data_IF_632874429166
#
_entry.id   IF_632874429166
#
_cell.length_a   1.000
_cell.length_b   1.000
_cell.length_c   1.000
_cell.angle_alpha   90.00
_cell.angle_beta   90.00
_cell.angle_gamma   90.00
#
_symmetry.space_group_name_H-M   'P 1'
#
loop_
_entity.id
_entity.type
_entity.pdbx_description
1 polymer ?
#
# COMPACT_ATOMS: atom_id res chain seq x y z
N UNK A 1 26.72 -16.86 7.81
CA UNK A 1 26.56 -15.91 6.51
C UNK A 1 25.30 -16.13 5.40
N UNK A 2 24.63 -15.90 6.08
CA UNK A 2 23.04 -15.73 4.92
C UNK A 2 23.20 -14.56 3.85
N UNK A 3 23.41 -15.14 2.91
CA UNK A 3 23.32 -13.83 1.78
C UNK A 3 22.36 -13.39 1.46
N UNK A 4 22.15 -12.01 1.33
CA UNK A 4 20.34 -11.56 1.25
C UNK A 4 19.77 -12.20 -0.23
N UNK A 5 18.11 -12.01 0.06
CA UNK A 5 18.01 -12.67 -0.77
C UNK A 5 17.36 -11.96 -2.05
N UNK A 6 17.56 -12.24 -3.28
CA UNK A 6 17.85 -11.34 -4.43
C UNK A 6 16.21 -10.60 -5.02
N UNK A 7 16.12 -9.64 -5.09
CA UNK A 7 15.16 -8.80 -5.23
C UNK A 7 15.43 -8.72 -6.84
N UNK A 8 13.92 -8.79 -7.61
CA UNK A 8 14.13 -8.65 -8.99
C UNK A 8 13.17 -7.06 -9.22
N UNK A 9 14.03 -5.78 -9.99
CA UNK A 9 13.06 -4.50 -9.96
C UNK A 9 12.40 -4.74 -11.17
N UNK A 10 11.26 -4.39 -11.50
CA UNK A 10 10.50 -4.02 -12.57
C UNK A 10 9.99 -2.70 -13.09
N UNK A 11 10.86 -2.01 -13.52
CA UNK A 11 11.03 -0.83 -13.92
C UNK A 11 10.38 -0.59 -15.94
N UNK A 12 9.18 0.31 -15.58
CA UNK A 12 8.42 0.79 -17.11
C UNK A 12 9.14 1.96 -17.37
N UNK A 13 9.68 2.10 -18.54
CA UNK A 13 10.21 3.21 -18.92
C UNK A 13 9.19 4.20 -20.36
N UNK A 14 9.21 5.53 -20.30
CA UNK A 14 7.56 5.67 -21.19
C UNK A 14 8.77 5.65 -22.37
N UNK A 15 8.28 4.98 -23.31
CA UNK A 15 8.78 5.16 -24.98
C UNK A 15 7.54 6.43 -25.75
N UNK A 16 7.95 7.83 -26.46
CA UNK A 16 7.38 8.22 -27.07
C UNK A 16 5.82 8.77 -27.03
N UNK A 17 5.22 10.12 -26.80
CA UNK A 17 4.06 10.36 -26.41
C UNK A 17 3.00 9.71 -27.74
N UNK A 18 3.64 9.50 -28.87
CA UNK A 18 2.87 8.78 -29.75
C UNK A 18 2.05 7.37 -30.07
N UNK A 19 3.43 6.86 -28.93
CA UNK A 19 3.17 5.16 -28.98
C UNK A 19 2.65 4.02 -28.12
N UNK A 20 1.35 3.82 -28.30
CA UNK A 20 0.75 3.20 -26.99
C UNK A 20 1.20 1.54 -26.75
N UNK A 21 2.33 1.80 -26.17
CA UNK A 21 3.31 0.60 -26.22
C UNK A 21 3.90 0.95 -24.85
N UNK A 22 3.95 0.40 -23.87
CA UNK A 22 4.75 0.24 -22.77
C UNK A 22 5.73 -1.04 -22.54
N UNK A 23 6.93 -0.71 -22.14
CA UNK A 23 7.61 -1.90 -22.30
C UNK A 23 8.28 -2.32 -20.19
N UNK A 24 8.67 -3.17 -20.48
CA UNK A 24 9.20 -3.40 -18.88
C UNK A 24 10.74 -3.70 -18.81
N UNK A 25 11.32 -2.98 -18.07
CA UNK A 25 12.82 -3.26 -17.52
C UNK A 25 12.49 -3.96 -16.29
N UNK A 26 12.91 -5.41 -16.41
CA UNK A 26 13.32 -6.51 -15.40
C UNK A 26 14.73 -6.27 -15.25
N UNK A 27 15.08 -6.41 -13.93
CA UNK A 27 16.54 -6.09 -13.52
C UNK A 27 16.56 -7.47 -12.79
N UNK A 28 17.60 -8.06 -12.90
CA UNK A 28 17.49 -9.21 -11.78
C UNK A 28 18.84 -8.97 -11.75
N UNK A 29 20.09 -10.11 -10.58
CA UNK A 29 21.56 -9.90 -10.59
C UNK A 29 22.21 -10.70 -11.64
N UNK A 30 22.01 -11.37 -12.41
CA UNK A 30 22.17 -11.81 -13.74
C UNK A 30 22.21 -10.95 -14.63
N UNK A 31 21.07 -10.17 -15.26
CA UNK A 31 20.90 -10.12 -16.02
C UNK A 31 19.63 -8.79 -16.34
N UNK A 32 19.35 -7.96 -17.02
CA UNK A 32 18.77 -7.00 -17.20
C UNK A 32 17.93 -6.95 -18.95
N UNK A 33 16.40 -7.49 -18.61
CA UNK A 33 15.72 -7.45 -19.82
C UNK A 33 14.65 -6.30 -20.15
N UNK A 34 14.79 -5.83 -21.52
CA UNK A 34 13.62 -4.99 -22.25
C UNK A 34 12.10 -6.13 -22.32
N UNK A 35 10.89 -6.27 -21.82
CA UNK A 35 9.86 -7.17 -21.92
C UNK A 35 8.93 -6.38 -22.07
N UNK A 36 8.36 -6.03 -23.77
CA UNK A 36 7.36 -5.56 -24.53
C UNK A 36 6.02 -6.10 -23.89
N UNK A 37 5.14 -4.86 -23.29
CA UNK A 37 3.76 -4.96 -22.72
C UNK A 37 2.88 -5.12 -24.10
N UNK A 38 2.43 -6.07 -25.02
CA UNK A 38 1.43 -5.92 -25.97
C UNK A 38 0.22 -5.57 -25.83
N UNK A 39 -0.54 -5.79 -24.27
CA UNK A 39 -2.37 -5.79 -24.41
C UNK A 39 -1.98 -4.35 -23.76
N UNK A 40 -1.42 -3.72 -23.47
CA UNK A 40 -1.56 -2.19 -22.79
C UNK A 40 -2.85 -1.47 -23.11
N UNK A 41 -3.49 -1.62 -24.33
CA UNK A 41 -5.03 -0.78 -24.59
C UNK A 41 -6.07 -2.12 -24.11
N UNK A 42 -5.83 -2.92 -23.78
CA UNK A 42 -6.87 -3.75 -23.12
C UNK A 42 -6.47 -3.34 -21.45
N UNK A 43 -5.51 -3.17 -21.06
CA UNK A 43 -5.25 -2.56 -19.98
C UNK A 43 -5.94 -1.23 -19.47
N UNK A 44 -5.67 -0.59 -20.55
CA UNK A 44 -6.16 1.01 -20.35
C UNK A 44 -8.01 0.76 -20.58
N UNK A 45 -8.32 0.10 -21.43
CA UNK A 45 -9.47 -0.02 -21.41
C UNK A 45 -10.20 -0.85 -19.85
N UNK A 46 -9.79 -1.50 -19.22
CA UNK A 46 -9.64 -2.12 -17.68
C UNK A 46 -10.26 -1.44 -16.70
N UNK A 47 -9.30 -0.21 -16.70
CA UNK A 47 -8.90 0.63 -15.54
C UNK A 47 -10.08 1.45 -15.47
N UNK A 48 -11.15 2.32 -16.04
CA UNK A 48 -12.24 2.88 -15.82
C UNK A 48 -13.26 1.76 -15.05
N UNK A 49 -12.93 0.96 -15.01
CA UNK A 49 -14.15 -0.14 -14.52
C UNK A 49 -13.95 -0.81 -13.27
N UNK A 50 -12.30 -0.43 -13.33
CA UNK A 50 -12.06 -1.49 -12.43
C UNK A 50 -12.47 -0.89 -10.82
N UNK A 51 -12.43 0.67 -10.63
CA UNK A 51 -13.36 1.24 -9.46
C UNK A 51 -14.10 0.68 -8.65
N UNK A 52 -14.93 1.15 -9.77
CA UNK A 52 -16.38 1.05 -9.60
C UNK A 52 -16.70 -0.36 -9.01
N UNK A 53 -15.75 -1.57 -9.83
CA UNK A 53 -16.40 -2.72 -9.11
C UNK A 53 -15.67 -2.89 -7.76
N UNK A 54 -14.40 -2.59 -7.68
CA UNK A 54 -14.03 -2.49 -6.41
C UNK A 54 -14.89 -1.92 -4.86
N UNK A 55 -15.66 -0.57 -5.87
CA UNK A 55 -16.36 0.25 -4.40
C UNK A 55 -17.48 -0.76 -4.28
N UNK A 56 -18.03 -1.47 -5.26
CA UNK A 56 -19.06 -2.54 -5.17
C UNK A 56 -19.12 -3.90 -4.51
N UNK A 57 -17.61 -4.35 -4.63
CA UNK A 57 -17.29 -5.24 -4.01
C UNK A 57 -16.72 -4.83 -2.36
N UNK A 58 -16.45 -3.99 -2.24
CA UNK A 58 -16.71 -3.62 -0.54
C UNK A 58 -18.00 -3.52 0.16
N UNK A 59 -19.14 -2.91 -1.20
CA UNK A 59 -20.13 -2.45 -0.36
C UNK A 59 -21.30 -3.33 -0.56
N UNK A 60 -21.14 -4.47 -1.44
CA UNK A 60 -22.31 -5.31 -1.93
C UNK A 60 -21.29 -6.93 -1.11
N UNK A 61 -22.26 -7.16 -0.27
CA UNK A 61 -20.76 -8.28 0.63
C UNK A 61 -22.25 -9.54 0.71
N UNK A 62 -23.36 -9.23 0.51
CA UNK A 62 -24.31 -10.60 0.10
C UNK A 62 -25.24 -10.68 -1.13
N UNK A 63 -25.82 -11.91 -1.42
CA UNK A 63 -26.61 -12.20 -2.47
C UNK A 63 -26.22 -12.24 -3.55
N UNK A 64 -27.42 -12.75 -4.75
CA UNK A 64 -26.46 -12.78 -6.22
C UNK A 64 -25.50 -11.73 -6.59
N UNK A 65 -26.06 -10.43 -6.00
CA UNK A 65 -25.35 -9.59 -6.92
C UNK A 65 -23.53 -9.28 -6.39
N UNK A 66 -23.12 -9.88 -5.42
CA UNK A 66 -22.27 -10.24 -5.03
C UNK A 66 -20.82 -10.95 -5.97
N UNK A 67 -22.01 -12.36 -6.75
CA UNK A 67 -21.33 -13.04 -7.47
C UNK A 67 -21.31 -12.51 -8.76
N UNK A 68 -21.39 -11.25 -9.05
CA UNK A 68 -21.82 -10.75 -10.32
C UNK A 68 -20.54 -9.72 -10.62
N UNK A 69 -20.42 -9.04 -9.15
CA UNK A 69 -19.92 -8.30 -8.93
C UNK A 69 -18.66 -8.68 -8.72
N UNK A 70 -17.73 -9.84 -8.66
CA UNK A 70 -16.72 -10.76 -8.26
C UNK A 70 -16.35 -10.88 -9.39
N UNK A 71 -17.19 -11.71 -10.42
CA UNK A 71 -16.51 -12.45 -11.61
C UNK A 71 -16.18 -10.99 -12.34
N UNK A 72 -16.78 -9.70 -12.06
CA UNK A 72 -16.62 -8.51 -13.37
C UNK A 72 -15.19 -8.17 -12.47
N UNK A 73 -14.65 -7.99 -11.33
CA UNK A 73 -13.37 -7.64 -10.66
C UNK A 73 -12.42 -8.61 -11.46
N UNK A 74 -12.94 -9.80 -10.91
CA UNK A 74 -11.97 -10.54 -11.16
C UNK A 74 -11.03 -11.04 -12.53
N UNK A 75 -12.70 -10.78 -13.49
CA UNK A 75 -12.07 -10.39 -15.10
C UNK A 75 -10.81 -9.63 -14.93
N UNK A 76 -11.45 -8.40 -14.84
CA UNK A 76 -10.14 -7.01 -14.67
C UNK A 76 -8.64 -7.25 -13.93
N UNK A 77 -8.93 -8.21 -13.19
CA UNK A 77 -7.49 -8.15 -12.14
C UNK A 77 -6.65 -9.46 -12.94
N UNK A 78 -7.26 -10.15 -13.88
CA UNK A 78 -7.27 -11.09 -14.80
C UNK A 78 -6.41 -10.58 -16.02
N UNK A 79 -7.28 -9.44 -16.41
CA UNK A 79 -6.86 -8.85 -17.89
C UNK A 79 -5.79 -8.21 -17.23
N UNK A 80 -5.43 -7.32 -16.37
CA UNK A 80 -4.22 -6.80 -15.32
C UNK A 80 -3.38 -7.22 -15.69
N UNK A 81 -3.24 -8.39 -14.99
CA UNK A 81 -2.00 -9.20 -14.07
C UNK A 81 -1.58 -9.52 -15.85
N UNK A 82 -2.41 -10.00 -16.73
CA UNK A 82 -1.70 -10.55 -18.26
C UNK A 82 -1.00 -9.49 -18.74
N UNK A 83 -1.87 -8.44 -18.92
CA UNK A 83 -1.22 -7.08 -20.00
C UNK A 83 0.03 -6.39 -19.17
N UNK A 84 0.03 -6.63 -17.89
CA UNK A 84 1.65 -5.97 -17.12
C UNK A 84 2.17 -6.30 -16.37
N UNK A 85 1.97 -7.77 -15.72
CA UNK A 85 2.81 -8.37 -15.19
C UNK A 85 3.52 -9.45 -15.56
N UNK A 86 2.18 -10.64 -15.79
CA UNK A 86 2.80 -11.83 -16.05
C UNK A 86 3.98 -12.47 -16.96
N UNK A 87 4.46 -11.63 -17.71
CA UNK A 87 5.57 -12.08 -18.67
C UNK A 87 6.69 -11.55 -17.83
N UNK A 88 6.63 -9.83 -17.11
CA UNK A 88 7.96 -9.53 -16.49
C UNK A 88 8.67 -10.47 -15.14
N UNK A 89 6.74 -10.46 -14.57
CA UNK A 89 7.04 -11.62 -13.48
C UNK A 89 7.56 -13.20 -13.71
N UNK A 90 7.76 -13.86 -14.93
CA UNK A 90 7.74 -14.52 -15.35
C UNK A 90 9.45 -14.61 -15.61
N UNK A 91 9.61 -13.53 -16.22
CA UNK A 91 10.90 -12.98 -16.65
C UNK A 91 12.16 -12.84 -15.12
N UNK A 92 11.72 -11.96 -14.21
CA UNK A 92 11.86 -11.86 -12.69
C UNK A 92 12.18 -13.08 -12.28
N UNK A 93 11.65 -14.27 -12.56
CA UNK A 93 11.48 -15.45 -11.94
C UNK A 93 11.48 -15.94 -10.26
N UNK A 94 12.29 -14.38 -9.33
CA UNK A 94 11.98 -14.63 -8.08
C UNK A 94 10.69 -14.12 -7.24
N UNK A 95 10.92 -14.72 -5.76
CA UNK A 95 9.81 -14.44 -5.11
C UNK A 95 9.55 -12.66 -4.54
N UNK A 96 10.32 -12.19 -4.32
CA UNK A 96 10.37 -11.01 -3.87
C UNK A 96 10.19 -9.61 -5.74
N UNK A 97 9.32 -8.35 -5.71
CA UNK A 97 9.95 -7.86 -6.43
C UNK A 97 9.84 -6.47 -5.78
N UNK A 98 10.21 -5.55 -6.39
CA UNK A 98 10.46 -4.04 -6.40
C UNK A 98 10.04 -3.42 -7.63
N UNK A 99 8.49 -3.02 -7.74
CA UNK A 99 7.88 -2.81 -8.96
C UNK A 99 8.10 -1.38 -8.89
N UNK A 100 8.41 -0.14 -10.06
CA UNK A 100 8.36 0.99 -9.72
C UNK A 100 7.41 0.91 -11.63
N UNK A 101 6.36 1.67 -11.16
CA UNK A 101 4.94 1.57 -12.18
C UNK A 101 4.85 3.57 -12.20
N UNK A 102 4.70 3.50 -13.78
CA UNK A 102 4.25 5.01 -14.22
C UNK A 102 2.97 5.36 -13.67
N UNK A 103 3.24 7.06 -13.55
CA UNK A 103 1.76 7.52 -12.45
C UNK A 103 0.65 7.05 -13.45
N UNK A 104 0.37 6.87 -14.39
CA UNK A 104 -0.93 5.98 -15.22
C UNK A 104 -1.09 4.35 -14.36
N UNK A 105 -0.27 4.00 -13.85
CA UNK A 105 -0.37 2.77 -13.26
C UNK A 105 -0.31 2.66 -11.47
N UNK A 106 -0.16 3.91 -11.14
CA UNK A 106 -0.23 3.90 -9.83
C UNK A 106 -1.34 3.18 -8.67
N UNK A 107 -2.83 3.46 -9.31
CA UNK A 107 -4.04 3.34 -8.54
C UNK A 107 -4.32 1.97 -8.78
N UNK A 108 -3.65 0.84 -9.35
CA UNK A 108 -3.46 -0.33 -9.29
C UNK A 108 -3.50 -1.18 -8.30
N UNK A 109 -4.22 -1.69 -7.85
CA UNK A 109 -4.39 -2.48 -7.20
C UNK A 109 -3.06 -3.79 -6.98
N UNK A 110 -2.20 -3.17 -7.21
CA UNK A 110 -1.29 -4.99 -7.30
C UNK A 110 -1.15 -5.87 -6.48
N UNK A 111 -1.52 -5.80 -5.33
CA UNK A 111 -2.03 -7.08 -4.62
C UNK A 111 -2.92 -7.76 -5.01
N UNK A 112 -4.43 -7.35 -5.33
CA UNK A 112 -5.29 -8.09 -5.59
C UNK A 112 -4.49 -9.01 -7.21
N UNK A 113 -3.89 -8.21 -7.97
CA UNK A 113 -3.56 -9.05 -9.12
C UNK A 113 -3.17 -10.32 -9.16
N UNK A 114 -3.24 -11.56 -9.69
CA UNK A 114 -3.33 -12.81 -9.42
C UNK A 114 -2.42 -13.14 -9.74
N UNK A 115 -0.88 -12.68 -10.83
CA UNK A 115 0.54 -13.12 -11.10
C UNK A 115 1.32 -12.00 -9.56
N UNK A 116 0.41 -11.59 -8.62
CA UNK A 116 1.15 -11.42 -7.33
C UNK A 116 0.65 -11.92 -6.22
N UNK A 117 -0.54 -12.72 -5.78
CA UNK A 117 -0.66 -13.66 -5.30
C UNK A 117 0.44 -14.94 -4.64
N UNK A 118 1.03 -14.27 -3.10
CA UNK A 118 1.79 -14.91 -2.57
C UNK A 118 3.06 -14.34 -2.74
N UNK A 119 3.23 -13.40 -3.67
CA UNK A 119 4.44 -12.49 -3.69
C UNK A 119 5.24 -11.71 -2.75
N UNK A 120 6.21 -11.58 -2.03
CA UNK A 120 6.66 -10.44 -1.59
C UNK A 120 6.86 -9.55 -2.91
N UNK A 121 6.06 -7.92 -2.23
CA UNK A 121 6.64 -7.04 -3.45
C UNK A 121 6.17 -5.59 -2.74
N UNK A 122 7.43 -5.02 -3.13
CA UNK A 122 7.23 -3.35 -2.51
C UNK A 122 6.66 -2.32 -3.74
N UNK A 123 6.10 -1.45 -3.87
CA UNK A 123 5.55 -0.56 -4.73
C UNK A 123 7.02 0.83 -4.58
N UNK A 124 8.33 1.35 -5.50
CA UNK A 124 8.99 2.17 -4.59
C UNK A 124 8.71 3.37 -5.92
N UNK A 125 9.05 4.59 -5.61
CA UNK A 125 8.75 5.40 -5.95
C UNK A 125 9.69 5.84 -7.58
N UNK A 126 11.15 5.24 -6.96
CA UNK A 126 12.13 4.99 -8.58
C UNK A 126 13.07 3.88 -7.73
N UNK A 127 13.60 3.20 -8.56
CA UNK A 127 15.08 2.07 -8.24
C UNK A 127 16.05 2.68 -7.37
N UNK A 128 16.22 4.26 -8.17
CA UNK A 128 17.78 4.52 -6.94
C UNK A 128 17.37 5.06 -5.57
N UNK A 129 16.22 5.33 -5.72
CA UNK A 129 15.68 5.85 -4.00
C UNK A 129 15.13 4.25 -2.94
N UNK A 130 14.48 3.23 -4.30
CA UNK A 130 15.16 1.94 -2.89
C UNK A 130 15.92 1.43 -2.83
N UNK A 131 17.09 2.02 -3.52
CA UNK A 131 18.35 1.28 -3.47
C UNK A 131 19.35 2.09 -1.93
N UNK A 132 18.96 3.51 -2.48
CA UNK A 132 19.51 4.41 -1.42
C UNK A 132 18.64 4.10 0.13
N UNK A 133 17.85 3.63 0.01
CA UNK A 133 17.04 3.43 1.62
C UNK A 133 18.06 2.25 1.92
N UNK A 134 17.95 1.04 1.40
CA UNK A 134 18.18 -0.11 1.30
C UNK A 134 19.69 0.32 1.86
N UNK A 135 20.69 1.02 1.26
CA UNK A 135 21.85 0.81 2.23
C UNK A 135 21.99 1.56 3.21
N UNK A 136 20.73 2.17 3.71
CA UNK A 136 20.87 2.80 5.43
C UNK A 136 20.49 1.90 6.28
N UNK A 137 21.24 1.47 7.66
CA UNK A 137 21.00 0.78 8.33
C UNK A 137 19.54 0.62 9.02
N UNK A 138 18.85 -0.14 9.55
CA UNK A 138 17.72 -0.83 10.37
C UNK A 138 17.84 -0.32 11.48
N UNK A 139 17.03 0.56 12.25
CA UNK A 139 17.19 0.41 13.86
C UNK A 139 17.09 -0.88 14.18
N UNK A 140 17.37 -0.66 15.77
CA UNK A 140 16.77 -1.69 16.86
C UNK A 140 15.65 -3.23 16.33
N UNK A 141 16.40 -3.90 16.47
CA UNK A 141 15.02 -5.50 16.44
C UNK A 141 14.34 -5.10 17.13
N UNK A 142 14.04 -4.36 18.51
CA UNK A 142 12.79 -4.05 18.95
C UNK A 142 12.04 -2.70 18.58
N UNK A 143 11.18 -3.14 18.00
CA UNK A 143 10.20 -1.65 17.57
C UNK A 143 9.32 -1.29 18.75
N UNK A 144 9.32 -0.02 18.35
CA UNK A 144 7.98 0.62 19.47
C UNK A 144 6.78 0.76 18.69
N UNK A 145 5.39 0.60 18.87
CA UNK A 145 4.71 0.75 18.11
C UNK A 145 3.42 1.65 18.76
N UNK A 146 2.51 2.89 17.79
CA UNK A 146 2.31 3.22 18.33
C UNK A 146 0.48 3.17 17.17
N UNK A 147 -0.59 3.51 17.94
CA UNK A 147 -1.81 2.99 16.82
C UNK A 147 -2.80 4.61 17.52
N UNK A 148 -3.50 5.29 15.94
CA UNK A 148 -4.15 6.04 15.78
C UNK A 148 -5.53 5.88 15.27
N UNK A 149 -6.86 6.32 16.23
CA UNK A 149 -7.93 6.20 15.55
C UNK A 149 -8.51 7.43 15.35
N UNK A 150 -9.10 7.79 13.95
CA UNK A 150 -9.29 8.79 13.80
C UNK A 150 -10.98 8.75 13.82
N UNK A 151 -11.56 9.60 13.67
CA UNK A 151 -12.79 10.03 14.30
C UNK A 151 -14.34 9.14 13.23
N UNK A 152 -15.19 8.45 13.77
CA UNK A 152 -16.62 8.34 12.99
C UNK A 152 -15.44 6.57 11.89
N UNK A 153 -14.65 6.17 12.35
CA UNK A 153 -14.32 4.94 11.59
C UNK A 153 -14.79 4.15 12.25
N UNK A 154 -15.65 3.53 11.04
CA UNK A 154 -16.67 2.41 11.84
C UNK A 154 -15.75 0.91 12.19
N UNK A 155 -15.45 0.57 13.26
CA UNK A 155 -14.76 -0.67 13.45
C UNK A 155 -12.90 -0.15 13.87
N UNK A 156 -12.90 1.24 13.57
CA UNK A 156 -11.41 2.12 14.16
C UNK A 156 -10.62 1.26 15.08
N UNK A 157 -11.48 1.41 16.45
CA UNK A 157 -11.09 1.01 17.65
C UNK A 157 -10.66 -1.09 17.61
N UNK A 158 -11.71 -1.15 16.69
CA UNK A 158 -11.41 -3.09 17.33
C UNK A 158 -9.99 -3.44 16.05
N UNK A 159 -10.07 -2.92 14.86
CA UNK A 159 -8.84 -3.18 14.20
C UNK A 159 -7.89 -2.95 14.95
N UNK A 160 -7.67 -1.48 15.89
CA UNK A 160 -6.50 -1.41 16.33
C UNK A 160 -6.44 -1.98 17.63
N UNK A 161 -7.16 -2.74 18.11
CA UNK A 161 -7.35 -3.41 19.27
C UNK A 161 -6.77 -5.12 19.03
N UNK A 162 -7.45 -5.42 18.08
CA UNK A 162 -6.40 -6.49 16.91
C UNK A 162 -5.12 -6.44 16.79
N UNK A 163 -4.97 -5.48 16.17
CA UNK A 163 -3.58 -5.10 15.69
C UNK A 163 -2.59 -4.95 16.60
N UNK A 164 -3.07 -4.57 17.97
CA UNK A 164 -2.18 -4.30 19.47
C UNK A 164 -1.66 -5.59 20.03
N UNK A 165 -2.73 -5.99 19.95
CA UNK A 165 -2.97 -7.48 20.79
C UNK A 165 -1.51 -8.76 20.33
N UNK A 166 -1.10 -8.13 19.33
CA UNK A 166 0.23 -8.65 18.78
C UNK A 166 1.64 -8.07 19.12
N UNK A 167 1.73 -6.92 19.65
CA UNK A 167 2.95 -6.53 20.45
C UNK A 167 2.75 -6.41 22.08
N UNK A 168 3.86 -6.45 22.84
CA UNK A 168 4.07 -6.55 24.13
C UNK A 168 3.42 -5.40 24.86
N UNK A 169 3.78 -4.17 24.10
CA UNK A 169 3.67 -2.62 24.43
C UNK A 169 3.20 -2.41 23.26
N UNK A 170 2.18 -1.81 23.73
CA UNK A 170 1.33 -1.18 22.16
C UNK A 170 0.95 1.13 22.84
N UNK A 171 1.17 1.71 22.06
CA UNK A 171 0.81 2.95 22.28
C UNK A 171 -0.31 3.26 21.71
N UNK A 172 -1.60 3.44 22.65
CA UNK A 172 -3.10 3.65 21.52
C UNK A 172 -3.75 5.16 21.64
N UNK A 173 -3.84 5.59 20.74
CA UNK A 173 -4.87 6.70 20.71
C UNK A 173 -6.14 6.56 20.11
N UNK A 174 -7.11 6.23 21.13
CA UNK A 174 -8.24 6.47 20.81
C UNK A 174 -8.87 7.27 19.95
N UNK A 175 -10.41 7.62 19.78
CA UNK A 175 -10.96 8.66 18.72
C UNK A 175 -10.47 9.95 18.96
N UNK A 176 -10.99 10.05 20.01
CA UNK A 176 -11.39 11.50 20.96
C UNK A 176 -9.84 11.91 21.22
N UNK A 177 -8.90 11.19 21.57
CA UNK A 177 -7.50 11.54 22.01
C UNK A 177 -6.16 11.63 20.56
N UNK A 178 -6.90 11.28 19.68
CA UNK A 178 -6.22 10.93 18.64
C UNK A 178 -6.30 12.74 17.58
N UNK A 179 -5.67 13.46 18.49
CA UNK A 179 -5.41 14.87 17.80
C UNK A 179 -4.12 14.90 16.87
N UNK A 180 -4.08 16.15 16.00
CA UNK A 180 -2.60 16.21 15.26
C UNK A 180 -1.61 16.40 16.27
N UNK A 181 -1.60 17.14 16.94
CA UNK A 181 -0.05 17.19 18.19
C UNK A 181 -0.02 15.93 18.60
N UNK A 182 -1.06 15.04 19.72
CA UNK A 182 -0.86 13.68 19.89
C UNK A 182 -0.06 12.68 18.84
N UNK A 183 -1.06 12.57 18.04
CA UNK A 183 -0.90 12.16 16.85
C UNK A 183 1.27 12.21 16.13
N UNK A 184 1.23 13.09 15.92
CA UNK A 184 2.43 14.04 15.79
C UNK A 184 3.62 13.60 16.63
N UNK A 185 3.34 13.84 18.43
CA UNK A 185 4.44 13.41 19.04
C UNK A 185 4.32 11.70 19.09
N UNK A 186 3.74 10.92 18.67
CA UNK A 186 3.82 9.66 19.25
C UNK A 186 4.42 9.01 17.86
N UNK A 187 3.93 9.69 16.90
CA UNK A 187 4.67 9.04 15.32
C UNK A 187 6.20 9.54 15.84
N UNK A 188 6.58 10.77 16.40
CA UNK A 188 8.12 11.13 16.71
C UNK A 188 9.03 9.66 17.24
N UNK A 189 7.92 9.28 18.66
CA UNK A 189 8.25 8.32 19.33
C UNK A 189 8.30 7.15 18.88
N UNK A 190 8.21 6.32 18.03
CA UNK A 190 7.76 4.99 18.18
C UNK A 190 8.57 4.26 16.41
N UNK A 191 8.49 3.09 16.17
CA UNK A 191 9.06 2.82 14.86
C UNK A 191 8.14 2.56 13.89
N UNK A 192 7.17 1.84 14.48
CA UNK A 192 5.64 1.33 13.68
C UNK A 192 4.75 2.27 13.89
N UNK A 193 3.97 3.19 12.97
CA UNK A 193 2.62 4.37 13.55
C UNK A 193 1.30 3.19 12.58
N UNK A 194 0.63 2.77 13.40
CA UNK A 194 -0.76 2.58 12.60
C UNK A 194 -2.02 3.51 12.87
N UNK A 195 -2.31 3.90 11.53
CA UNK A 195 -3.48 5.02 11.48
C UNK A 195 -4.88 4.72 10.81
N UNK A 196 -5.68 4.16 11.64
CA UNK A 196 -7.17 3.86 11.19
C UNK A 196 -7.93 5.05 10.94
N UNK A 197 -7.96 5.60 9.77
CA UNK A 197 -8.79 7.24 10.01
C UNK A 197 -9.29 7.47 8.53
N UNK A 198 -9.91 8.38 8.38
CA UNK A 198 -10.44 9.24 7.03
C UNK A 198 -9.19 9.50 6.43
N UNK A 199 -9.52 9.13 5.01
CA UNK A 199 -8.19 10.11 4.30
C UNK A 199 -9.07 11.57 4.04
N UNK A 200 -8.53 12.64 3.83
CA UNK A 200 -8.44 13.56 2.77
C UNK A 200 -7.97 14.14 1.85
N UNK A 201 -8.70 13.70 0.40
CA UNK A 201 -7.73 14.20 -0.28
C UNK A 201 -8.10 15.39 -1.35
N UNK A 202 -6.99 16.04 -1.34
CA UNK A 202 -6.88 17.64 -2.04
C UNK A 202 -6.05 17.10 -3.33
N UNK A 203 -7.21 17.27 -5.18
CA UNK A 203 -7.15 17.23 -6.33
C UNK A 203 -6.05 18.04 -6.52
N UNK A 204 -5.71 19.14 -6.58
CA UNK A 204 -5.08 20.66 -7.42
C UNK A 204 -3.73 20.22 -6.06
N UNK A 205 -3.50 19.54 -5.37
CA UNK A 205 -2.01 19.62 -4.45
C UNK A 205 -2.25 18.85 -3.31
N UNK A 206 -1.65 17.57 -3.46
CA UNK A 206 -0.72 16.70 -2.70
C UNK A 206 -0.69 17.12 -1.43
N UNK A 207 -0.06 18.29 -1.03
CA UNK A 207 0.29 18.59 0.44
C UNK A 207 -0.69 18.94 1.37
N UNK A 208 -2.23 19.53 0.32
CA UNK A 208 -3.37 19.39 0.90
C UNK A 208 -4.04 18.23 1.40
N UNK A 209 -3.46 16.94 1.05
CA UNK A 209 -4.51 15.57 1.11
C UNK A 209 -3.64 15.61 2.81
N UNK A 210 -4.52 14.67 3.36
CA UNK A 210 -4.24 14.78 4.93
C UNK A 210 -5.12 13.60 5.71
N UNK A 211 -5.01 12.80 6.86
CA UNK A 211 -5.96 11.71 8.11
C UNK A 211 -6.64 12.81 8.17
N UNK A 212 -7.59 12.70 8.76
CA UNK A 212 -8.93 13.07 9.25
C UNK A 212 -8.73 12.86 10.64
N UNK A 213 -8.24 13.67 11.61
CA UNK A 213 -7.95 13.26 12.96
C UNK A 213 -9.08 13.95 14.04
N UNK A 214 -8.81 13.84 15.74
CA UNK A 214 -10.23 14.74 16.80
C UNK A 214 -10.40 15.73 16.68
N UNK A 215 -9.42 16.71 16.32
CA UNK A 215 -9.27 18.26 16.26
C UNK A 215 -8.95 18.79 14.82
N UNK A 216 -8.98 17.89 13.62
CA UNK A 216 -8.38 18.21 12.10
C UNK A 216 -8.08 17.07 11.64
N UNK A 217 -7.73 18.18 10.29
CA UNK A 217 -6.78 16.93 9.70
C UNK A 217 -4.87 17.31 9.60
N UNK A 218 -4.20 15.86 9.72
CA UNK A 218 -3.00 16.02 9.78
C UNK A 218 -2.80 16.13 8.47
N UNK A 219 -2.38 16.90 7.88
CA UNK A 219 -1.85 17.53 6.49
C UNK A 219 -0.23 17.27 6.12
N UNK A 220 -0.07 16.86 4.41
CA UNK A 220 0.94 16.74 3.93
C UNK A 220 2.25 17.70 4.69
N UNK A 221 1.98 18.82 4.48
CA UNK A 221 2.63 19.86 4.62
C UNK A 221 2.88 19.74 6.22
N UNK A 222 2.51 19.50 7.17
CA UNK A 222 2.62 19.05 8.64
C UNK A 222 3.60 17.98 9.06
N UNK A 223 4.02 17.36 7.63
CA UNK A 223 4.99 16.24 8.10
C UNK A 223 6.53 16.81 8.05
N UNK A 224 6.55 18.01 7.75
CA UNK A 224 8.12 18.52 7.77
C UNK A 224 8.55 18.75 8.90
N UNK A 225 7.05 19.06 9.85
CA UNK A 225 7.72 19.47 11.45
C UNK A 225 7.55 18.40 12.28
N UNK A 226 7.93 17.17 12.20
CA UNK A 226 8.25 16.20 12.76
C UNK A 226 9.72 15.97 12.81
N UNK A 227 9.62 15.81 14.22
CA UNK A 227 11.17 15.82 14.28
C UNK A 227 12.00 14.48 14.03
N UNK A 228 11.32 13.42 14.11
CA UNK A 228 11.48 12.19 13.45
C UNK A 228 10.01 11.93 13.20
N UNK A 229 10.20 11.02 12.13
CA UNK A 229 8.92 10.14 11.75
C UNK A 229 9.24 8.74 11.85
N UNK A 230 8.77 7.58 11.75
CA UNK A 230 8.32 6.17 11.91
C UNK A 230 9.18 5.74 10.82
N UNK A 231 9.91 4.58 10.90
CA UNK A 231 10.51 3.47 10.42
C UNK A 231 8.95 2.96 9.07
N UNK A 232 8.31 2.59 9.73
CA UNK A 232 7.48 1.76 9.08
C UNK A 232 6.08 2.81 9.30
N UNK A 233 4.63 3.03 8.17
CA UNK A 233 3.26 3.43 8.64
C UNK A 233 2.35 2.98 8.08
N UNK A 234 1.34 2.61 8.68
CA UNK A 234 0.32 1.82 8.08
C UNK A 234 -1.04 2.38 7.98
N UNK A 235 -1.28 3.15 7.30
CA UNK A 235 -2.36 3.71 6.49
C UNK A 235 -3.69 3.14 6.26
N UNK A 236 -4.57 2.75 7.23
CA UNK A 236 -6.39 1.89 7.36
C UNK A 236 -6.51 3.35 7.10
N UNK A 237 -6.86 3.88 5.93
CA UNK A 237 -7.31 5.17 5.50
C UNK A 237 -7.98 4.68 4.36
N UNK A 238 -8.98 4.98 4.30
CA UNK A 238 -10.56 4.76 2.56
C UNK A 238 -11.22 6.01 3.38
N UNK A 239 -11.49 6.85 1.78
CA UNK A 239 -12.49 7.83 1.73
C UNK A 239 -13.95 6.87 1.56
N UNK A 240 -14.89 6.90 2.80
CA UNK A 240 -16.07 6.67 2.13
C UNK A 240 -16.53 7.67 1.95
N UNK A 241 -17.63 7.60 0.46
CA UNK A 241 -18.40 8.31 -0.33
C UNK A 241 -18.11 9.44 -0.82
N UNK A 242 -17.24 9.75 -1.56
CA UNK A 242 -16.79 11.01 -2.56
C UNK A 242 -16.71 10.60 -4.04
N UNK A 243 -17.88 10.23 -5.09
CA UNK A 243 -17.87 10.01 -5.96
C UNK A 243 -16.89 10.82 -7.02
N UNK A 244 -16.03 11.90 -6.70
CA UNK A 244 -15.49 12.67 -7.44
C UNK A 244 -13.80 13.02 -7.53
N UNK A 245 -12.90 11.63 -7.01
CA UNK A 245 -11.64 11.79 -7.14
C UNK A 245 -11.51 11.16 -7.77
N UNK A 246 -9.83 11.53 -8.66
CA UNK A 246 -8.73 10.50 -10.02
C UNK A 246 -8.37 9.67 -9.09
N UNK A 247 -8.75 8.12 -9.86
CA UNK A 247 -8.38 7.09 -8.88
C UNK A 247 -7.28 7.00 -8.17
N UNK A 248 -6.81 6.41 -7.48
CA UNK A 248 -5.89 5.83 -6.54
C UNK A 248 -4.87 7.03 -5.96
N UNK A 249 -5.05 8.62 -6.72
CA UNK A 249 -4.30 9.66 -5.98
C UNK A 249 -3.60 10.01 -4.69
N UNK A 250 -5.58 9.58 -4.05
CA UNK A 250 -5.36 10.01 -2.79
C UNK A 250 -4.39 8.75 -1.81
N UNK A 251 -4.54 7.92 -1.73
CA UNK A 251 -3.46 7.09 -1.10
C UNK A 251 -2.37 7.46 -1.77
N UNK A 252 -2.04 7.43 -2.98
CA UNK A 252 -0.76 7.58 -3.28
C UNK A 252 -0.43 9.15 -2.71
N UNK A 253 -0.86 10.19 -2.15
CA UNK A 253 -1.00 11.38 -2.50
C UNK A 253 0.05 11.40 -0.70
N UNK A 254 -0.71 10.84 0.29
CA UNK A 254 -0.33 10.21 1.81
C UNK A 254 0.88 9.67 1.90
N UNK A 255 0.94 8.77 1.09
CA UNK A 255 2.00 8.07 1.04
C UNK A 255 3.46 7.97 0.52
N UNK A 256 3.31 8.90 -0.47
CA UNK A 256 4.20 9.65 -1.11
C UNK A 256 4.89 11.12 -0.35
N UNK A 257 4.03 11.51 0.25
CA UNK A 257 3.95 12.53 1.96
C UNK A 257 4.51 11.81 2.89
N UNK A 258 5.16 10.77 3.39
CA UNK A 258 5.10 9.94 4.16
C UNK A 258 6.56 9.58 3.96
N UNK A 259 6.55 8.89 2.65
CA UNK A 259 8.18 8.83 2.06
C UNK A 259 9.00 10.00 1.32
N UNK A 260 8.36 10.45 1.34
CA UNK A 260 9.18 12.02 1.39
C UNK A 260 9.49 12.65 2.86
N UNK A 261 8.68 12.71 3.40
CA UNK A 261 8.99 12.49 5.40
C UNK A 261 10.65 12.06 5.58
N UNK A 262 10.77 10.41 5.15
CA UNK A 262 11.74 9.86 5.15
C UNK A 262 11.46 8.44 5.67
N UNK A 263 9.94 8.25 5.85
CA UNK A 263 9.22 6.72 6.43
C UNK A 263 10.19 5.72 5.39
N UNK A 264 10.21 4.65 5.80
CA UNK A 264 11.11 3.96 5.34
C UNK A 264 10.05 2.87 4.37
N UNK A 265 8.85 2.37 5.09
CA UNK A 265 7.61 1.81 4.47
C UNK A 265 6.33 2.43 4.44
N UNK A 266 5.60 2.33 3.84
CA UNK A 266 4.22 2.69 3.97
C UNK A 266 3.12 1.54 3.22
N UNK A 267 2.43 0.53 4.21
CA UNK A 267 1.31 -0.06 3.71
C UNK A 267 0.33 0.73 3.88
N UNK A 268 -0.09 0.88 2.59
CA UNK A 268 -1.67 1.59 2.11
C UNK A 268 -2.58 0.45 1.06
N UNK A 269 -3.46 1.32 0.89
CA UNK A 269 -4.90 0.65 0.00
C UNK A 269 -5.07 1.88 -1.45
N UNK A 270 -4.73 1.70 -2.17
CA UNK A 270 -5.32 2.73 -3.19
C UNK A 270 -6.75 2.80 -3.57
N UNK A 271 -7.47 1.83 -2.93
CA UNK A 271 -9.16 1.95 -2.82
C UNK A 271 -9.66 1.45 -1.79
N UNK A 272 -11.15 1.59 -1.41
CA UNK A 272 -11.68 1.41 -0.26
C UNK A 272 -11.51 0.21 -0.10
N UNK A 273 -11.18 -0.43 1.45
CA UNK A 273 -11.79 -1.86 1.60
C UNK A 273 -12.61 -1.76 2.75
N UNK A 274 -13.21 -3.26 3.02
CA UNK A 274 -14.07 -3.88 3.58
C UNK A 274 -13.49 -3.57 5.40
N UNK A 275 -14.38 -2.95 6.25
CA UNK A 275 -13.69 -3.14 7.64
C UNK A 275 -13.58 -4.58 7.88
N UNK A 276 -13.98 -5.62 7.94
CA UNK A 276 -13.63 -6.84 8.52
C UNK A 276 -12.38 -7.09 7.96
N UNK A 277 -12.04 -7.31 6.64
CA UNK A 277 -11.15 -7.17 5.79
C UNK A 277 -10.00 -6.58 5.99
N UNK A 278 -10.11 -5.28 6.16
CA UNK A 278 -8.62 -4.46 6.47
C UNK A 278 -8.51 -5.02 8.39
N UNK A 279 -9.59 -5.55 9.38
CA UNK A 279 -9.15 -5.97 10.94
C UNK A 279 -8.65 -7.15 10.74
N UNK A 280 -9.06 -8.37 10.03
CA UNK A 280 -8.65 -9.31 9.61
C UNK A 280 -6.87 -9.25 9.59
N UNK A 281 -7.01 -8.75 7.86
CA UNK A 281 -5.42 -8.91 7.11
C UNK A 281 -4.29 -7.93 8.17
N UNK A 282 -4.63 -6.91 8.57
CA UNK A 282 -3.91 -5.89 9.38
C UNK A 282 -3.49 -6.60 10.36
N UNK A 283 -3.97 -6.81 11.20
CA UNK A 283 -3.89 -7.76 12.60
C UNK A 283 -2.98 -9.08 13.00
N UNK A 284 -3.44 -9.68 11.29
CA UNK A 284 -2.26 -10.60 10.88
C UNK A 284 -1.14 -10.25 10.50
N UNK A 285 -1.38 -9.21 9.85
CA UNK A 285 -0.09 -8.71 9.31
C UNK A 285 0.50 -7.83 10.57
N UNK A 286 0.34 -7.62 11.48
CA UNK A 286 1.02 -6.83 12.96
C UNK A 286 1.36 -7.66 13.53
N UNK A 287 1.22 -9.18 13.43
CA UNK A 287 2.08 -10.41 14.58
C UNK A 287 3.14 -10.51 13.42
N UNK A 288 3.52 -10.46 11.77
CA UNK A 288 4.36 -10.65 11.16
C UNK A 288 5.62 -9.18 11.73
N UNK A 289 5.12 -8.24 11.60
CA UNK A 289 5.58 -6.65 12.17
C UNK A 289 6.30 -7.13 13.45
N UNK A 290 5.64 -7.38 14.51
CA UNK A 290 5.86 -7.65 15.84
C UNK A 290 6.96 -8.81 16.00
N UNK A 291 7.10 -9.56 14.98
CA UNK A 291 8.38 -10.53 15.11
C UNK A 291 9.74 -10.42 14.29
N UNK A 292 9.22 -8.89 14.03
CA UNK A 292 10.72 -8.07 13.67
C UNK A 292 10.21 -8.80 11.46
N UNK A 293 9.38 -8.48 11.19
CA UNK A 293 9.22 -8.93 9.72
C UNK A 293 9.29 -8.26 9.06
N UNK A 294 10.05 -7.89 7.85
CA UNK A 294 10.01 -6.61 7.08
C UNK A 294 8.09 -6.24 6.47
N UNK A 295 7.84 -5.02 6.44
CA UNK A 295 6.78 -5.23 6.44
C UNK A 295 5.71 -5.60 5.31
N UNK A 296 6.45 -5.99 3.57
CA UNK A 296 6.37 -6.81 2.65
C UNK A 296 6.14 -8.05 2.85
N UNK A 297 6.94 -8.70 3.44
CA UNK A 297 6.76 -10.17 4.18
C UNK A 297 5.46 -10.20 5.15
N UNK A 298 5.46 -9.27 6.11
CA UNK A 298 4.49 -9.45 6.87
C UNK A 298 3.44 -9.65 6.35
N UNK A 299 2.92 -8.56 5.46
CA UNK A 299 1.72 -8.23 4.49
C UNK A 299 1.67 -9.58 3.60
N UNK A 300 2.28 -10.03 2.85
CA UNK A 300 2.49 -11.01 2.30
C UNK A 300 2.00 -12.49 2.97
N UNK A 301 2.69 -12.74 4.41
CA UNK A 301 2.44 -13.65 5.22
C UNK A 301 1.02 -13.75 5.74
N UNK A 302 0.47 -12.42 5.90
CA UNK A 302 -0.85 -12.00 6.58
C UNK A 302 -1.93 -12.64 5.63
N UNK A 303 -1.61 -12.56 3.82
CA UNK A 303 -2.43 -12.28 2.81
C UNK A 303 -2.48 -13.85 2.97
N UNK A 304 -1.86 -14.46 3.25
CA UNK A 304 -1.73 -16.13 2.65
C UNK A 304 -2.18 -16.78 4.24
N UNK A 305 -2.39 -16.35 5.30
CA UNK A 305 -2.87 -17.08 6.20
C UNK A 305 -4.19 -17.05 6.28
N UNK A 306 -4.40 -16.24 6.17
CA UNK A 306 -5.93 -15.53 6.14
C UNK A 306 -6.63 -15.93 5.11
N UNK A 307 -5.99 -15.82 3.58
CA UNK A 307 -6.52 -16.63 2.79
C UNK A 307 -7.71 -14.58 2.05
N UNK A 308 -7.48 -14.18 2.36
CA UNK A 308 -7.72 -12.92 2.10
C UNK A 308 -6.92 -11.81 1.39
N UNK A 309 -7.49 -11.76 0.12
CA UNK A 309 -7.32 -11.08 -1.14
C UNK A 309 -7.23 -9.67 -1.12
N UNK A 310 -6.72 -8.25 -0.31
CA UNK A 310 -7.18 -6.99 0.05
C UNK A 310 -6.14 -6.38 -0.85
N UNK A 311 -6.43 -4.93 -1.50
CA UNK A 311 -5.80 -3.85 -1.94
C UNK A 311 -4.76 -3.08 -1.41
N UNK A 312 -4.17 -3.38 0.02
CA UNK A 312 -3.23 -3.48 0.75
C UNK A 312 -1.77 -4.01 0.21
N UNK A 313 -1.11 -2.87 0.39
CA UNK A 313 0.15 -3.10 -0.33
C UNK A 313 1.22 -2.03 0.15
N UNK A 314 2.68 -2.51 0.01
CA UNK A 314 3.54 -1.96 0.67
C UNK A 314 4.31 -0.90 -0.35
N UNK A 315 4.25 0.43 0.32
CA UNK A 315 5.29 1.11 -0.75
C UNK A 315 6.82 1.30 -0.36
N UNK A 316 7.85 2.11 -0.78
CA UNK A 316 9.08 2.19 -0.19
C UNK A 316 9.79 1.14 -0.40
N UNK A 317 10.78 0.85 0.66
CA UNK A 317 11.71 -0.65 0.95
C UNK A 317 11.50 -1.69 0.55
N UNK A 318 10.23 -2.19 1.62
CA UNK A 318 9.66 -3.27 1.49
C UNK A 318 10.42 -4.62 2.21
N UNK A 319 11.25 -4.62 2.31
CA UNK A 319 12.33 -5.71 2.91
C UNK A 319 13.51 -5.64 2.79
#
# INVERSE_FOLDING_TARGET
STSPPTAGTLSTTRSSPASNSLTALVVTRARADLVPLHDVPEARRALPGLRADLDMSASVRTGPMRQVVQRSLDSRLATLSSALLDEPARVAGTRRLVVTAPGVLSGIPWAMLPGMRGRVFTLAPSATRWAAVRESPRPSPVARVGFAVGPRVARGEEEVAVAASAWAEARILPADDATVDAVTDIAADVDVLHVAAHGRHAVDNPLFSGIELADGALFGYDMDRMPRVPETVVLSACEVGRSSVRWGEEAIGMTRIWLHAGVRDVVATPVIVADDVACELLGAMHEGLAAGEPPAEALAAASLRTGLVAPFQTHGSGF
#
